data_IF_262079127650
#
_entry.id   IF_262079127650
#
_cell.length_a   1.000
_cell.length_b   1.000
_cell.length_c   1.000
_cell.angle_alpha   90.00
_cell.angle_beta   90.00
_cell.angle_gamma   90.00
#
_symmetry.space_group_name_H-M   'P 1'
#
loop_
_entity.id
_entity.type
_entity.pdbx_description
1 polymer ?
#
# COMPACT_ATOMS: atom_id res chain seq x y z
N UNK A 1 -23.94 -12.08 7.50
CA UNK A 1 -23.34 -11.06 8.22
C UNK A 1 -22.04 -10.25 7.52
N UNK A 2 -21.25 -9.62 6.98
CA UNK A 2 -20.36 -8.93 6.12
C UNK A 2 -19.88 -7.94 7.04
N UNK A 3 -18.74 -8.23 7.43
CA UNK A 3 -17.77 -7.95 8.09
C UNK A 3 -17.47 -6.45 8.13
N UNK A 4 -17.87 -5.13 8.72
CA UNK A 4 -17.62 -4.35 8.75
C UNK A 4 -16.40 -3.61 8.85
N UNK A 5 -15.66 -3.54 8.13
CA UNK A 5 -14.41 -3.44 7.49
C UNK A 5 -13.93 -1.62 8.55
N UNK A 6 -13.55 -1.58 9.83
CA UNK A 6 -13.35 -1.06 10.18
C UNK A 6 -12.75 0.66 9.47
N UNK A 7 -13.45 1.85 9.64
CA UNK A 7 -12.81 2.93 9.48
C UNK A 7 -11.54 3.66 9.96
N UNK A 8 -10.28 3.01 9.60
CA UNK A 8 -9.19 3.83 10.11
C UNK A 8 -8.71 5.18 8.98
N UNK A 9 -8.60 6.37 9.44
CA UNK A 9 -7.99 7.20 8.44
C UNK A 9 -6.07 6.89 8.36
N UNK A 10 -6.22 5.73 7.71
CA UNK A 10 -5.04 5.07 7.66
C UNK A 10 -3.62 5.98 7.06
N UNK A 11 -3.57 7.35 7.41
CA UNK A 11 -3.03 7.67 6.99
C UNK A 11 -2.16 8.93 8.20
N UNK A 12 -0.82 8.40 8.45
CA UNK A 12 0.39 8.92 9.15
C UNK A 12 0.98 9.55 8.66
N UNK A 13 1.23 10.40 8.45
CA UNK A 13 2.54 10.95 7.92
C UNK A 13 3.83 10.57 7.49
N UNK A 14 4.33 9.49 8.88
CA UNK A 14 5.08 8.64 8.77
C UNK A 14 5.53 7.81 7.56
N UNK A 15 4.38 7.60 6.55
CA UNK A 15 4.29 5.95 5.94
C UNK A 15 5.15 6.79 4.57
N UNK A 16 5.55 7.99 3.78
CA UNK A 16 6.10 8.45 2.73
C UNK A 16 7.67 7.70 2.90
N UNK A 17 8.10 7.31 1.80
CA UNK A 17 9.54 6.63 2.07
C UNK A 17 10.22 7.82 2.56
N UNK A 18 11.55 7.61 3.17
CA UNK A 18 12.65 8.80 3.18
C UNK A 18 13.00 9.02 1.07
N UNK A 19 13.39 9.94 0.70
CA UNK A 19 13.87 9.90 -0.64
C UNK A 19 15.00 8.66 -0.41
N UNK A 20 14.78 7.54 -1.37
CA UNK A 20 15.83 6.74 -1.62
C UNK A 20 15.06 5.68 -1.39
N UNK A 21 14.21 5.55 -0.66
CA UNK A 21 13.38 4.21 -0.21
C UNK A 21 12.42 4.16 -1.38
N UNK A 22 11.85 2.95 -1.19
CA UNK A 22 11.02 2.26 -2.41
C UNK A 22 9.59 2.74 -1.60
N UNK A 23 8.75 2.72 -2.26
CA UNK A 23 6.98 2.86 -2.42
C UNK A 23 6.99 1.28 -2.34
N UNK A 24 6.22 0.69 -0.88
CA UNK A 24 5.62 -0.48 -1.03
C UNK A 24 4.13 -0.57 -1.18
N UNK A 25 3.44 -0.68 -2.83
CA UNK A 25 2.73 -0.81 -3.49
C UNK A 25 2.72 -2.13 -3.75
N UNK A 26 2.79 -3.31 -3.30
CA UNK A 26 2.67 -4.97 -3.59
C UNK A 26 1.13 -5.93 -2.95
N UNK A 27 0.57 -4.54 -2.75
CA UNK A 27 -1.36 -4.92 -2.54
C UNK A 27 -2.31 -4.92 -3.81
N UNK A 28 -2.89 -5.58 -3.99
CA UNK A 28 -3.61 -5.77 -5.17
C UNK A 28 -4.46 -4.49 -5.34
N UNK A 29 -4.76 -3.91 -4.24
CA UNK A 29 -5.70 -2.49 -4.10
C UNK A 29 -5.04 -1.48 -5.26
N UNK A 30 -3.64 -1.60 -5.33
CA UNK A 30 -2.88 -0.78 -6.17
C UNK A 30 -3.03 -1.13 -7.64
N UNK A 31 -3.38 -2.45 -7.97
CA UNK A 31 -3.09 -2.79 -9.61
C UNK A 31 -5.05 -2.87 -10.08
N UNK A 32 -5.40 -1.48 -11.06
CA UNK A 32 -6.97 -1.99 -11.37
C UNK A 32 -6.32 -2.66 -12.91
N UNK A 33 -6.53 -3.83 -13.51
CA UNK A 33 -6.48 -4.32 -14.52
C UNK A 33 -7.79 -4.41 -15.55
N UNK A 34 -8.92 -3.81 -15.03
CA UNK A 34 -9.70 -3.41 -16.02
C UNK A 34 -9.78 -2.20 -16.93
N UNK A 35 -9.40 -1.08 -16.03
CA UNK A 35 -9.06 0.07 -16.99
C UNK A 35 -7.43 0.61 -16.85
N UNK A 36 -6.71 0.84 -18.01
CA UNK A 36 -5.80 1.83 -18.34
C UNK A 36 -6.10 3.37 -18.14
N UNK A 37 -5.77 4.32 -17.19
CA UNK A 37 -5.71 4.83 -17.13
C UNK A 37 -4.25 5.82 -17.70
N UNK A 38 -4.48 7.31 -17.67
CA UNK A 38 -2.83 7.54 -18.45
C UNK A 38 -2.25 8.54 -16.91
N UNK A 39 -1.04 7.68 -16.89
CA UNK A 39 -0.38 8.36 -15.73
C UNK A 39 -0.41 9.65 -15.41
N UNK A 40 -0.44 10.56 -14.20
CA UNK A 40 -0.84 12.00 -14.02
C UNK A 40 0.66 12.35 -14.19
N UNK A 41 1.48 11.68 -14.08
CA UNK A 41 3.20 12.52 -14.31
C UNK A 41 3.57 12.35 -15.55
N UNK A 42 3.41 11.44 -16.49
CA UNK A 42 4.37 10.63 -17.66
C UNK A 42 2.94 10.77 -18.88
N UNK A 43 1.63 10.63 -18.76
CA UNK A 43 0.68 10.40 -19.47
C UNK A 43 0.81 9.29 -20.07
N UNK A 44 1.42 8.03 -20.12
CA UNK A 44 1.23 6.75 -20.10
C UNK A 44 0.51 5.58 -19.48
N UNK A 45 0.19 5.46 -20.28
CA UNK A 45 -1.34 3.98 -19.80
C UNK A 45 -0.77 3.27 -18.73
N UNK A 46 -1.34 2.90 -17.28
CA UNK A 46 -1.19 2.70 -16.35
C UNK A 46 -2.36 2.06 -15.24
N UNK A 47 -2.02 0.79 -15.25
CA UNK A 47 -3.63 0.04 -14.03
C UNK A 47 -2.77 0.09 -13.02
N UNK A 48 -1.84 1.08 -12.32
CA UNK A 48 -1.66 1.11 -11.25
C UNK A 48 -2.31 2.26 -10.74
N UNK A 49 -2.58 2.12 -9.17
CA UNK A 49 -3.19 3.37 -8.82
C UNK A 49 -2.33 3.72 -7.63
N UNK A 50 -1.99 5.29 -7.34
CA UNK A 50 -1.42 5.59 -6.15
C UNK A 50 -2.35 5.10 -4.56
N UNK A 51 -2.28 5.16 -3.81
CA UNK A 51 -2.79 5.32 -2.30
C UNK A 51 -4.35 5.63 -2.19
N UNK A 52 -3.92 7.23 -3.09
CA UNK A 52 -5.26 7.97 -2.97
C UNK A 52 -6.53 7.65 -4.21
N UNK A 53 -5.73 6.56 -5.18
CA UNK A 53 -6.90 5.51 -6.42
C UNK A 53 -6.36 6.83 -7.67
N UNK A 54 -4.75 8.07 -7.53
CA UNK A 54 -4.83 8.59 -8.79
C UNK A 54 -4.09 7.47 -9.66
N UNK A 55 -4.37 7.41 -10.80
CA UNK A 55 -3.49 6.60 -11.75
C UNK A 55 -1.91 6.85 -11.91
N UNK A 56 -1.03 6.40 -11.48
CA UNK A 56 0.31 6.58 -11.45
C UNK A 56 1.03 5.57 -11.91
N UNK A 57 2.46 5.38 -12.54
CA UNK A 57 3.35 3.66 -12.16
C UNK A 57 4.22 4.20 -10.89
N UNK A 58 4.55 2.92 -10.14
CA UNK A 58 5.22 3.07 -9.26
C UNK A 58 6.82 3.70 -9.37
N UNK A 59 7.09 3.39 -10.27
CA UNK A 59 8.52 4.21 -10.40
C UNK A 59 8.32 5.86 -10.83
N UNK A 60 7.31 6.29 -11.62
CA UNK A 60 7.18 7.79 -11.00
C UNK A 60 6.81 8.55 -10.32
N UNK A 61 5.45 7.66 -9.20
CA UNK A 61 5.82 8.02 -7.98
C UNK A 61 7.07 8.23 -6.85
N UNK A 62 7.96 7.09 -7.65
CA UNK A 62 9.12 6.65 -6.80
C UNK A 62 10.26 7.88 -7.21
N UNK A 63 10.31 8.60 -8.35
CA UNK A 63 11.05 9.72 -8.82
C UNK A 63 10.03 11.02 -8.35
N UNK A 64 8.97 11.20 -8.29
CA UNK A 64 8.43 12.42 -7.64
C UNK A 64 8.68 12.71 -6.32
N UNK A 65 8.67 11.42 -5.58
CA UNK A 65 8.86 11.83 -4.06
C UNK A 65 10.58 12.21 -3.81
N UNK A 66 11.34 10.73 -4.81
CA UNK A 66 12.76 11.32 -4.81
C UNK A 66 13.12 12.91 -4.81
N UNK A 67 12.45 13.34 -6.21
CA UNK A 67 12.47 14.61 -6.27
C UNK A 67 11.98 15.78 -5.55
N UNK A 68 11.14 15.48 -4.91
CA UNK A 68 10.34 16.22 -3.89
C UNK A 68 9.92 15.80 -2.55
N UNK A 69 10.57 15.45 -1.77
CA UNK A 69 10.78 14.56 -0.30
C UNK A 69 9.85 15.63 0.63
N UNK A 70 10.20 16.83 0.50
CA UNK A 70 9.56 17.66 1.49
C UNK A 70 8.12 18.31 1.62
N UNK A 71 7.74 17.97 0.13
CA UNK A 71 5.95 17.84 -0.50
C UNK A 71 5.53 16.78 -0.48
N UNK A 72 6.32 15.95 -0.76
CA UNK A 72 5.90 14.66 -0.97
C UNK A 72 4.90 14.57 0.96
N UNK A 73 5.51 14.71 1.81
CA UNK A 73 5.68 14.42 3.40
C UNK A 73 4.59 15.61 3.74
N UNK A 74 4.44 17.27 3.09
CA UNK A 74 3.50 17.72 3.62
C UNK A 74 2.36 17.76 2.84
N UNK A 75 1.68 17.01 1.60
CA UNK A 75 0.99 16.60 1.05
C UNK A 75 0.09 15.33 1.01
N UNK A 76 0.91 14.71 1.68
CA UNK A 76 1.41 12.93 2.06
C UNK A 76 0.99 12.16 0.56
N UNK A 77 1.33 12.70 -0.40
CA UNK A 77 1.09 12.30 -1.67
C UNK A 77 1.91 11.34 -2.30
N UNK A 78 1.11 10.46 -2.64
CA UNK A 78 2.13 8.90 -2.87
C UNK A 78 2.42 8.57 -1.76
N UNK A 79 1.82 7.95 -0.82
CA UNK A 79 2.41 6.96 0.52
C UNK A 79 2.45 5.75 0.12
N UNK A 80 3.25 4.63 0.81
CA UNK A 80 3.16 3.38 1.16
C UNK A 80 2.58 3.11 1.97
N UNK A 81 2.15 2.02 1.31
CA UNK A 81 1.35 1.24 2.01
C UNK A 81 1.28 0.96 3.56
N UNK A 82 0.60 1.00 4.45
CA UNK A 82 0.88 0.49 6.08
C UNK A 82 0.94 -0.74 5.69
N UNK A 83 2.57 -1.44 5.81
CA UNK A 83 2.83 -2.72 5.95
C UNK A 83 1.59 -3.13 7.54
N UNK A 84 0.37 -3.42 7.60
CA UNK A 84 -0.33 -3.68 8.67
C UNK A 84 0.41 -5.13 8.53
N UNK A 85 1.45 -5.18 9.89
CA UNK A 85 2.08 -6.29 10.31
C UNK A 85 1.29 -7.27 10.05
N UNK A 86 1.86 -8.34 9.26
CA UNK A 86 1.02 -9.47 9.12
C UNK A 86 1.11 -10.68 9.94
N UNK A 87 -0.34 -10.54 10.66
CA UNK A 87 -0.34 -11.24 12.10
C UNK A 87 -0.65 -12.61 11.29
N UNK A 88 1.01 -13.43 11.09
CA UNK A 88 1.17 -14.69 10.82
C UNK A 88 0.25 -15.29 12.20
N UNK A 89 -1.15 -15.52 11.82
CA UNK A 89 -2.18 -16.61 12.43
C UNK A 89 -1.47 -18.24 12.19
N UNK A 90 0.19 -18.01 13.23
CA UNK A 90 0.38 -19.42 13.36
C UNK A 90 -0.53 -20.43 14.20
N UNK A 91 -1.97 -20.85 13.93
CA UNK A 91 -2.67 -21.54 14.13
C UNK A 91 -2.05 -22.88 13.90
N UNK A 92 -1.31 -23.31 14.29
CA UNK A 92 -0.65 -24.89 13.88
C UNK A 92 -0.72 -25.75 15.19
N UNK A 93 -1.35 -26.69 14.81
CA UNK A 93 -1.89 -27.51 15.86
C UNK A 93 -2.81 -27.31 16.92
N UNK A 94 -3.60 -27.83 17.16
CA UNK A 94 -4.42 -28.09 18.30
C UNK A 94 -3.89 -29.83 18.62
N UNK A 95 -3.12 -29.63 19.90
CA UNK A 95 -2.87 -30.91 20.49
C UNK A 95 -4.01 -31.36 20.95
N UNK A 96 -4.54 -32.73 20.43
CA UNK A 96 -5.46 -33.41 21.17
C UNK A 96 -4.77 -33.73 22.75
N UNK A 97 -5.80 -33.82 23.81
CA UNK A 97 -5.28 -34.53 24.89
C UNK A 97 -4.85 -35.89 24.95
N UNK A 98 -3.94 -36.00 25.14
CA UNK A 98 -3.37 -37.65 24.67
C UNK A 98 -3.89 -38.07 26.20
N UNK A 99 -5.31 -39.02 26.39
CA UNK A 99 -5.66 -39.59 27.20
C UNK A 99 -4.61 -40.55 27.67
N UNK A 100 -4.23 -41.30 28.67
CA UNK A 100 -4.03 -42.36 29.41
C UNK A 100 -3.98 -42.35 30.56
N UNK A 101 -3.62 -43.38 31.12
CA UNK A 101 -4.21 -45.12 31.04
C UNK A 101 -5.78 -44.88 31.90
#
# INVERSE_FOLDING_TARGET
MTRRSSKTPLWEPGLIPVPGDLLDWRDARHFDHWQDHPCALCDKATPMRSHSGEPVHKSCAEAWIAANPTEARRLGRFASDVQAKRRRDDDHACPLPRRSP
#
